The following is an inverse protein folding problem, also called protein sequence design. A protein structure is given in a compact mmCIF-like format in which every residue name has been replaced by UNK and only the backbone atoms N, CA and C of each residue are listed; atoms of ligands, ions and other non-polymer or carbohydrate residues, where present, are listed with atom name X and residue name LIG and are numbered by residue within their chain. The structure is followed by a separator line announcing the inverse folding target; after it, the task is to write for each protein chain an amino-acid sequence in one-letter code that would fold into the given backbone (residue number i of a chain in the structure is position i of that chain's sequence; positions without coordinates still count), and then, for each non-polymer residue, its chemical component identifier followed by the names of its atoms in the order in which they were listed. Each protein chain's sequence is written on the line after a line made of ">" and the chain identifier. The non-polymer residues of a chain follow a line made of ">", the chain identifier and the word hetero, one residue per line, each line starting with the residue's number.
data_IF_112837424618
#
_entry.id   IF_112837424618
#
_cell.length_a   1.000
_cell.length_b   1.000
_cell.length_c   1.000
_cell.angle_alpha   90.00
_cell.angle_beta   90.00
_cell.angle_gamma   90.00
#
_symmetry.space_group_name_H-M   'P 1'
#
loop_
_entity.id
_entity.type
_entity.pdbx_description
1 polymer ?
#
# COMPACT_ATOMS: atom_id res chain seq x y z
N UNK A 1 4.41 -27.65 9.34
CA UNK A 1 4.57 -25.97 9.56
C UNK A 1 4.58 -25.89 8.13
N UNK A 2 2.98 -25.25 8.11
CA UNK A 2 2.75 -24.94 6.41
C UNK A 2 3.20 -23.70 6.06
N UNK A 3 4.33 -23.09 5.28
CA UNK A 3 4.32 -21.92 4.51
C UNK A 3 2.89 -21.51 4.15
N UNK A 4 2.61 -20.12 4.74
CA UNK A 4 1.66 -19.81 5.03
C UNK A 4 2.10 -18.38 3.79
N UNK A 5 1.25 -18.89 2.72
CA UNK A 5 1.66 -18.26 1.40
C UNK A 5 1.94 -16.93 1.02
N UNK A 6 2.92 -16.41 1.23
CA UNK A 6 3.35 -14.69 1.45
C UNK A 6 2.85 -14.30 0.03
N UNK A 7 2.16 -14.77 -0.65
CA UNK A 7 1.94 -14.46 -2.03
C UNK A 7 0.60 -13.52 -1.76
N UNK A 8 0.45 -12.28 -1.90
CA UNK A 8 -0.37 -11.38 -1.89
C UNK A 8 -1.31 -12.30 -3.10
N UNK A 9 -2.51 -12.23 -2.74
CA UNK A 9 -4.05 -12.40 -4.01
C UNK A 9 -4.26 -11.28 -4.36
N UNK A 10 -4.44 -11.16 -5.51
CA UNK A 10 -5.15 -9.98 -6.17
C UNK A 10 -6.34 -9.50 -5.67
N UNK A 11 -7.36 -10.29 -5.39
CA UNK A 11 -8.57 -9.94 -3.98
C UNK A 11 -8.04 -9.90 -3.11
N UNK A 12 -7.35 -9.73 -2.25
CA UNK A 12 -6.55 -9.22 -0.78
C UNK A 12 -6.92 -7.83 -0.83
N UNK A 13 -8.22 -7.20 -0.31
CA UNK A 13 -8.63 -5.96 0.21
C UNK A 13 -7.88 -5.12 1.32
N UNK A 14 -7.94 -3.67 1.77
CA UNK A 14 -6.84 -3.20 2.47
C UNK A 14 -5.60 -2.67 2.44
N UNK A 15 -5.39 -2.64 0.73
CA UNK A 15 -4.25 -2.09 0.53
C UNK A 15 -4.75 -0.44 -0.08
N UNK A 16 -3.17 0.68 0.44
CA UNK A 16 -3.63 1.54 -0.41
C UNK A 16 -2.47 1.84 -0.93
N UNK A 17 -2.27 3.06 -1.79
CA UNK A 17 -0.68 3.40 -2.41
C UNK A 17 -0.08 3.95 -1.82
N UNK A 18 0.98 3.69 -1.03
CA UNK A 18 2.40 4.54 -0.58
C UNK A 18 3.03 5.09 -2.31
N UNK A 19 4.04 6.52 -1.85
CA UNK A 19 4.65 6.64 -2.58
C UNK A 19 6.34 7.48 -1.65
N UNK A 20 7.02 7.50 -2.71
CA UNK A 20 8.53 8.34 -1.72
C UNK A 20 8.91 8.95 -3.51
N UNK A 21 9.72 9.82 -3.38
CA UNK A 21 10.38 10.89 -3.91
C UNK A 21 11.46 9.89 -4.28
N UNK A 22 11.86 9.88 -5.67
CA UNK A 22 13.49 9.40 -6.00
C UNK A 22 14.57 10.20 -5.44
N UNK A 23 14.51 11.36 -5.44
CA UNK A 23 15.68 12.56 -5.28
C UNK A 23 15.43 13.28 -4.19
N UNK A 24 14.55 13.40 -3.59
CA UNK A 24 13.99 13.74 -2.13
C UNK A 24 13.33 12.90 -1.13
N UNK A 25 13.56 13.29 0.13
CA UNK A 25 13.09 12.42 1.36
C UNK A 25 11.42 12.95 1.09
N UNK A 26 10.41 13.62 0.62
CA UNK A 26 9.29 13.58 0.04
C UNK A 26 8.57 11.99 0.27
N UNK A 27 7.73 11.96 0.95
CA UNK A 27 6.76 10.55 0.97
C UNK A 27 5.45 11.22 1.12
N UNK A 28 4.62 9.88 0.98
CA UNK A 28 2.95 10.21 1.29
C UNK A 28 1.95 9.33 0.79
N UNK A 29 1.10 8.76 1.19
CA UNK A 29 0.03 7.89 0.56
C UNK A 29 -0.96 8.40 0.45
N UNK A 30 -1.53 7.55 -0.57
CA UNK A 30 -3.23 7.64 -0.76
C UNK A 30 -4.21 7.08 0.15
N UNK A 31 -5.46 7.62 0.64
CA UNK A 31 -5.83 7.03 1.71
C UNK A 31 -6.59 6.08 1.00
N UNK A 32 -7.09 6.37 -0.48
CA UNK A 32 -8.06 5.18 -0.71
C UNK A 32 -7.71 4.26 -0.59
N UNK A 33 -8.59 3.24 0.04
CA UNK A 33 -8.44 1.68 -0.06
C UNK A 33 -8.70 0.60 -0.85
N UNK A 34 -7.90 -0.17 -1.37
CA UNK A 34 -8.24 -0.81 -2.36
C UNK A 34 -8.28 -2.40 -2.12
N UNK A 35 -8.17 -3.33 -3.39
CA UNK A 35 -7.73 -4.67 -3.56
C UNK A 35 -5.89 -4.14 -3.25
N UNK A 36 -5.18 -5.51 -3.40
CA UNK A 36 -3.77 -5.65 -3.97
C UNK A 36 -3.87 -5.20 -5.09
N UNK A 37 -4.67 -6.09 -6.07
CA UNK A 37 -4.47 -6.12 -7.87
C UNK A 37 -4.83 -4.68 -8.10
N UNK A 38 -5.61 -3.73 -7.72
CA UNK A 38 -6.09 -2.35 -8.25
C UNK A 38 -5.16 -1.27 -7.55
N UNK A 39 -4.51 -2.26 -6.44
CA UNK A 39 -3.26 -0.86 -5.62
C UNK A 39 -1.94 -1.24 -6.91
N UNK A 40 -1.71 -2.42 -7.44
CA UNK A 40 -1.01 -2.73 -8.33
C UNK A 40 -1.23 -2.45 -9.77
N UNK A 41 -2.24 -2.28 -10.22
CA UNK A 41 -2.04 -1.76 -11.22
C UNK A 41 -2.19 -0.09 -11.61
N UNK A 42 -2.90 0.28 -10.15
CA UNK A 42 -2.88 1.93 -10.11
C UNK A 42 -1.49 2.24 -9.84
N UNK A 43 -0.61 1.51 -9.46
CA UNK A 43 0.67 1.71 -9.14
C UNK A 43 1.84 2.18 -10.81
N UNK A 44 1.65 0.93 -11.32
CA UNK A 44 1.99 0.76 -12.69
C UNK A 44 1.88 2.17 -13.47
N UNK A 45 0.29 2.69 -13.61
CA UNK A 45 -0.61 3.56 -14.03
C UNK A 45 0.12 4.86 -13.58
N UNK A 46 0.36 5.01 -12.12
CA UNK A 46 1.04 6.49 -11.38
C UNK A 46 2.54 6.17 -11.69
N UNK A 47 3.46 4.99 -11.79
CA UNK A 47 4.50 4.71 -12.15
C UNK A 47 4.80 5.71 -13.45
N UNK A 48 3.88 5.55 -14.76
CA UNK A 48 3.92 5.99 -16.00
C UNK A 48 4.14 7.16 -15.99
N UNK A 49 2.93 7.86 -15.18
CA UNK A 49 2.44 9.69 -15.32
C UNK A 49 4.19 9.98 -14.53
N UNK A 50 4.10 9.77 -13.29
CA UNK A 50 4.93 10.42 -12.53
C UNK A 50 6.93 9.72 -12.14
N UNK A 51 7.34 9.75 -13.09
CA UNK A 51 8.99 9.07 -13.17
C UNK A 51 9.56 9.25 -12.43
N UNK A 52 9.27 10.54 -11.54
CA UNK A 52 9.99 10.95 -10.38
C UNK A 52 9.76 10.19 -9.10
N UNK A 53 8.73 9.65 -8.52
CA UNK A 53 8.53 8.88 -7.78
C UNK A 53 7.98 7.62 -8.46
N UNK A 54 8.28 6.92 -6.93
CA UNK A 54 8.16 5.48 -6.80
C UNK A 54 6.98 4.92 -5.98
N UNK A 55 5.89 3.87 -6.68
CA UNK A 55 4.67 3.69 -5.52
C UNK A 55 5.06 2.81 -5.76
N UNK A 56 3.96 1.92 -4.61
CA UNK A 56 3.82 0.52 -3.44
C UNK A 56 2.35 0.41 -3.50
N UNK A 57 1.86 -0.83 -3.59
CA UNK A 57 1.07 -1.04 -2.38
C UNK A 57 1.41 -1.29 -1.69
N UNK A 58 0.91 -0.82 -0.07
CA UNK A 58 0.97 -1.30 1.10
C UNK A 58 -0.01 -1.76 2.06
N UNK A 59 -0.07 -2.65 2.44
CA UNK A 59 -1.37 -2.85 3.52
C UNK A 59 -1.51 -2.22 4.21
N UNK A 60 -2.57 -1.56 5.10
CA UNK A 60 -3.37 -1.29 6.01
C UNK A 60 -3.45 -1.81 6.97
N UNK A 61 -2.35 -2.06 8.20
CA UNK A 61 -3.30 -2.53 8.91
C UNK A 61 -3.96 -1.97 10.00
N UNK A 62 -4.89 -2.47 10.54
CA UNK A 62 -5.90 -1.58 11.39
C UNK A 62 -4.91 -1.41 12.68
N UNK A 63 -5.18 -0.26 13.00
CA UNK A 63 -4.48 -0.05 14.40
C UNK A 63 -4.88 -1.00 15.71
N UNK A 64 -3.48 -1.12 16.13
CA UNK A 64 -3.47 -2.36 17.31
C UNK A 64 -4.75 -2.32 17.90
N UNK A 65 -5.52 -3.17 18.36
CA UNK A 65 -6.81 -2.72 19.25
C UNK A 65 -6.16 -1.95 20.82
N UNK A 66 -5.25 -2.28 21.04
CA UNK A 66 -4.73 -1.97 22.43
C UNK A 66 -5.38 0.11 22.57
N UNK A 67 -5.29 0.93 21.15
CA UNK A 67 -5.45 2.38 21.14
C UNK A 67 -7.01 2.24 21.15
N UNK A 68 -7.92 1.46 21.24
CA UNK A 68 -9.44 1.47 22.19
C UNK A 68 -9.69 1.09 23.54
N UNK A 69 -8.88 0.64 23.71
CA UNK A 69 -9.05 0.38 25.03
C UNK A 69 -8.43 1.57 26.33
N UNK A 70 -7.51 2.41 25.85
CA UNK A 70 -7.30 3.69 26.91
C UNK A 70 -7.95 5.25 26.18
N UNK A 71 -9.10 5.12 25.11
CA UNK A 71 -9.64 6.61 24.97
C UNK A 71 -11.07 6.32 25.57
#
# INVERSE_FOLDING_TARGET
>A
MTNENLIKRDDDTGYIIAWKHKYDFETGKLEETMTYGEACKRCEELIANESDKTFWPEKVKPAPEWHLLYS
#
